data_IF_516205203731
#
_entry.id   IF_516205203731
#
_cell.length_a   1.000
_cell.length_b   1.000
_cell.length_c   1.000
_cell.angle_alpha   90.00
_cell.angle_beta   90.00
_cell.angle_gamma   90.00
#
_symmetry.space_group_name_H-M   'P 1'
#
loop_
_entity.id
_entity.type
_entity.pdbx_description
1 polymer ?
#
# COMPACT_ATOMS: atom_id res chain seq x y z
N UNK A 1 12.64 26.00 12.00
CA UNK A 1 11.16 25.32 12.21
C UNK A 1 10.21 24.71 11.66
N UNK A 2 9.50 23.48 11.62
CA UNK A 2 8.96 23.02 11.07
C UNK A 2 7.39 23.41 11.19
N UNK A 3 6.90 23.80 9.40
CA UNK A 3 5.97 24.54 9.93
C UNK A 3 4.98 23.19 9.28
N UNK A 4 3.46 22.74 10.36
CA UNK A 4 2.16 21.82 9.82
C UNK A 4 1.48 22.79 9.46
N UNK A 5 0.47 22.59 8.97
CA UNK A 5 -0.68 22.71 8.55
C UNK A 5 -1.89 21.93 8.43
N UNK A 6 -2.67 22.08 9.47
CA UNK A 6 -3.40 20.68 9.95
C UNK A 6 -5.44 21.12 9.26
N UNK A 7 -5.63 20.71 8.06
CA UNK A 7 -6.92 21.15 7.09
C UNK A 7 -8.17 20.14 8.49
N UNK A 8 -9.09 20.64 8.20
CA UNK A 8 -10.25 20.11 9.31
C UNK A 8 -11.88 20.31 8.01
N UNK A 9 -11.46 20.40 7.29
CA UNK A 9 -12.77 20.03 6.63
C UNK A 9 -12.53 19.53 5.04
N UNK A 10 -13.63 19.09 4.49
CA UNK A 10 -13.47 17.95 3.13
C UNK A 10 -13.32 19.19 2.17
N UNK A 11 -13.78 20.24 2.00
CA UNK A 11 -13.59 21.30 1.03
C UNK A 11 -12.05 21.41 1.14
N UNK A 12 -11.45 22.08 2.26
CA UNK A 12 -9.92 22.65 2.46
C UNK A 12 -9.24 21.18 1.80
N UNK A 13 -9.35 19.71 2.42
CA UNK A 13 -8.49 18.83 1.83
C UNK A 13 -8.80 18.34 0.44
N UNK A 14 -10.03 18.58 -0.48
CA UNK A 14 -9.98 18.37 -1.75
C UNK A 14 -9.48 19.83 -2.43
N UNK A 15 -9.59 21.00 -2.10
CA UNK A 15 -8.74 22.16 -3.32
C UNK A 15 -7.65 21.93 -3.16
N UNK A 16 -6.97 21.36 -1.65
CA UNK A 16 -5.52 21.66 -1.63
C UNK A 16 -4.95 19.89 -1.92
N UNK A 17 -5.36 19.24 -1.83
CA UNK A 17 -4.20 17.28 -2.09
C UNK A 17 -5.18 17.00 -3.14
N UNK A 18 -6.32 17.31 -3.67
CA UNK A 18 -6.42 16.91 -5.05
C UNK A 18 -6.66 17.82 -6.16
N UNK A 19 -7.05 18.69 -6.61
CA UNK A 19 -6.97 20.24 -7.22
C UNK A 19 -6.14 20.57 -7.49
N UNK A 20 -5.11 20.98 -6.50
CA UNK A 20 -3.29 21.29 -6.17
C UNK A 20 -2.77 20.43 -6.14
N UNK A 21 -3.10 19.34 -6.18
CA UNK A 21 -1.83 18.14 -5.72
C UNK A 21 -0.34 18.60 -6.09
N UNK A 22 -0.39 19.17 -7.01
CA UNK A 22 1.17 19.69 -8.11
C UNK A 22 1.76 20.43 -7.04
N UNK A 23 1.13 21.12 -6.37
CA UNK A 23 1.44 22.37 -5.35
C UNK A 23 1.87 21.34 -4.33
N UNK A 24 0.94 20.93 -3.46
CA UNK A 24 0.72 20.69 -2.04
C UNK A 24 1.34 19.28 -2.10
N UNK A 25 1.15 18.26 -2.80
CA UNK A 25 1.34 17.20 -2.57
C UNK A 25 2.84 16.52 -2.35
N UNK A 26 3.79 17.21 -2.61
CA UNK A 26 5.19 16.59 -2.79
C UNK A 26 5.37 16.22 -0.92
N UNK A 27 6.08 15.05 -1.26
CA UNK A 27 6.40 14.47 0.26
C UNK A 27 7.42 15.30 0.64
N UNK A 28 7.39 15.43 2.18
CA UNK A 28 8.67 16.39 3.03
C UNK A 28 9.25 15.06 3.50
N UNK A 29 10.63 15.51 3.60
CA UNK A 29 11.83 14.79 3.35
C UNK A 29 11.76 14.49 5.37
N UNK A 30 10.60 14.01 5.94
CA UNK A 30 10.94 14.25 7.41
C UNK A 30 11.82 13.02 8.03
N UNK A 31 12.71 13.56 8.65
CA UNK A 31 13.68 12.71 9.63
C UNK A 31 13.48 11.83 10.46
N UNK A 32 12.06 11.79 10.70
CA UNK A 32 11.02 11.37 11.97
C UNK A 32 9.95 9.87 11.13
N UNK A 33 9.57 10.30 10.38
CA UNK A 33 8.36 9.49 9.72
C UNK A 33 9.13 7.95 9.48
N UNK A 34 9.93 7.95 8.70
CA UNK A 34 10.38 6.74 8.57
C UNK A 34 11.87 6.26 8.27
N UNK A 35 12.68 7.08 9.10
CA UNK A 35 14.19 6.87 9.14
C UNK A 35 14.91 7.99 8.71
N UNK A 36 15.85 7.80 8.01
CA UNK A 36 16.48 8.46 6.77
C UNK A 36 16.50 7.67 5.63
N UNK A 37 15.53 7.87 4.99
CA UNK A 37 15.01 7.18 3.41
C UNK A 37 15.78 6.81 3.05
N UNK A 38 17.14 7.46 3.12
CA UNK A 38 18.37 7.09 2.11
C UNK A 38 19.45 6.51 2.61
N UNK A 39 19.16 6.02 4.33
CA UNK A 39 20.13 4.89 4.49
C UNK A 39 19.56 3.46 4.10
N UNK A 40 18.21 3.18 4.22
CA UNK A 40 17.30 1.92 3.69
C UNK A 40 17.59 2.26 2.11
N UNK A 41 17.18 3.13 1.67
CA UNK A 41 17.05 3.36 0.24
C UNK A 41 15.73 4.04 -0.33
N UNK A 42 14.41 3.69 1.05
CA UNK A 42 13.61 4.42 0.63
C UNK A 42 13.08 5.25 0.04
N UNK A 43 13.94 6.57 -0.07
CA UNK A 43 13.85 7.60 -1.38
C UNK A 43 13.55 7.33 -2.83
N UNK A 44 13.81 6.03 -3.00
CA UNK A 44 13.57 5.81 -4.30
C UNK A 44 12.41 4.68 -4.42
N UNK A 45 11.86 4.91 -3.36
CA UNK A 45 10.39 3.72 -3.47
C UNK A 45 9.37 5.17 -3.61
N UNK A 46 8.23 5.05 -4.27
CA UNK A 46 7.24 5.83 -4.82
C UNK A 46 6.25 6.50 -3.61
N UNK A 47 6.36 5.76 -2.66
CA UNK A 47 5.69 6.47 -1.14
C UNK A 47 6.58 7.84 -0.91
N UNK A 48 8.04 7.62 -0.83
CA UNK A 48 8.69 8.85 -0.57
C UNK A 48 9.37 9.63 -1.56
N UNK A 49 8.69 9.11 -3.14
CA UNK A 49 9.57 9.69 -4.04
C UNK A 49 8.72 11.40 -3.77
N UNK A 50 9.73 12.41 -4.22
CA UNK A 50 9.49 14.00 -4.28
C UNK A 50 8.48 14.00 -5.69
N UNK A 51 7.37 14.61 -5.38
CA UNK A 51 6.44 15.33 -6.74
C UNK A 51 7.65 15.43 -8.42
N UNK A 52 7.45 15.15 -9.40
CA UNK A 52 8.30 15.58 -10.88
C UNK A 52 8.06 14.33 -11.21
N UNK A 53 8.76 14.31 -12.28
CA UNK A 53 8.63 13.07 -13.52
C UNK A 53 9.07 11.89 -12.97
N UNK A 54 9.89 11.37 -12.10
CA UNK A 54 9.97 9.95 -11.57
C UNK A 54 8.71 9.98 -10.93
N UNK A 55 8.43 10.22 -9.93
CA UNK A 55 7.01 10.22 -9.33
C UNK A 55 5.73 9.80 -10.21
N UNK A 56 5.85 10.30 -11.35
CA UNK A 56 5.01 10.46 -12.30
C UNK A 56 5.35 9.42 -13.15
N UNK A 57 6.78 8.80 -13.81
CA UNK A 57 6.45 7.93 -13.94
C UNK A 57 6.23 6.14 -13.18
N UNK A 58 6.52 6.42 -11.98
CA UNK A 58 6.15 5.23 -11.06
C UNK A 58 5.01 4.97 -10.91
N UNK A 59 4.13 6.04 -11.21
CA UNK A 59 2.80 6.58 -10.71
C UNK A 59 1.97 5.53 -11.84
N UNK A 60 2.32 6.48 -13.33
CA UNK A 60 1.88 6.00 -14.31
C UNK A 60 1.78 3.95 -14.62
N UNK A 61 3.43 3.66 -14.28
CA UNK A 61 3.44 2.33 -14.32
C UNK A 61 2.53 1.37 -13.30
N UNK A 62 2.51 1.94 -12.40
CA UNK A 62 1.44 1.24 -11.46
C UNK A 62 0.70 1.35 -11.44
N UNK A 63 -0.80 2.19 -12.29
CA UNK A 63 -1.61 2.61 -12.70
C UNK A 63 -1.98 1.83 -13.93
N UNK A 64 -0.93 0.94 -14.76
CA UNK A 64 -1.30 0.25 -15.66
C UNK A 64 -1.42 -1.45 -15.20
N UNK A 65 -0.81 -1.09 -13.85
CA UNK A 65 -1.38 -3.19 -13.23
C UNK A 65 -2.32 -2.83 -12.50
N UNK A 66 -2.93 -1.40 -11.29
CA UNK A 66 -4.13 -1.51 -10.72
C UNK A 66 -5.05 -0.33 -10.93
N UNK A 67 -4.67 0.19 -12.17
CA UNK A 67 -5.53 1.87 -11.93
C UNK A 67 -6.71 1.49 -12.77
N UNK A 68 -6.68 0.55 -13.75
CA UNK A 68 -8.80 0.61 -14.53
C UNK A 68 -8.62 -0.66 -13.80
N UNK A 69 -10.90 -0.74 -13.55
CA UNK A 69 -11.28 -2.34 -13.53
C UNK A 69 -11.11 -3.16 -14.29
N UNK A 70 -10.43 -2.99 -15.74
CA UNK A 70 -10.47 -4.19 -16.13
C UNK A 70 -8.87 -4.83 -15.84
N UNK A 71 -7.83 -3.97 -15.78
CA UNK A 71 -7.20 -4.67 -15.20
C UNK A 71 -7.26 -5.36 -13.54
N UNK A 72 -7.67 -5.46 -12.95
CA UNK A 72 -8.25 -5.89 -11.44
C UNK A 72 -8.95 -6.56 -12.08
N UNK A 73 -9.53 -7.13 -13.18
CA UNK A 73 -10.40 -8.46 -13.35
C UNK A 73 -9.49 -9.39 -13.14
N UNK A 74 -8.07 -9.52 -13.81
CA UNK A 74 -7.39 -10.65 -13.98
C UNK A 74 -6.49 -11.03 -12.47
N UNK A 75 -7.00 -10.36 -11.53
CA UNK A 75 -6.42 -10.62 -10.00
C UNK A 75 -7.72 -11.14 -9.07
N UNK A 76 -8.91 -11.42 -9.36
CA UNK A 76 -10.17 -11.40 -8.99
C UNK A 76 -9.92 -13.25 -8.31
N UNK A 77 -9.32 -14.32 -9.44
CA UNK A 77 -8.74 -15.61 -8.90
C UNK A 77 -8.35 -15.60 -7.65
N UNK A 78 -7.02 -14.31 -6.95
CA UNK A 78 -6.33 -14.84 -6.17
C UNK A 78 -7.08 -14.11 -5.09
N UNK A 79 -8.14 -12.91 -5.14
CA UNK A 79 -8.90 -12.69 -3.68
C UNK A 79 -9.59 -13.26 -3.69
N UNK A 80 -9.89 -14.23 -4.61
CA UNK A 80 -11.23 -15.23 -4.39
C UNK A 80 -10.63 -16.61 -3.55
N UNK A 81 -9.45 -17.07 -3.56
CA UNK A 81 -8.98 -17.57 -3.41
C UNK A 81 -8.52 -17.50 -1.64
N UNK A 82 -8.18 -16.33 -1.42
CA UNK A 82 -7.31 -16.07 -0.35
C UNK A 82 -8.74 -15.84 0.53
N UNK A 83 -9.49 -14.84 -0.02
CA UNK A 83 -10.77 -14.81 0.78
C UNK A 83 -11.40 -16.20 1.12
N UNK A 84 -11.24 -16.99 0.56
CA UNK A 84 -11.72 -18.65 0.71
C UNK A 84 -10.62 -19.19 2.19
N UNK A 85 -9.42 -19.12 1.91
CA UNK A 85 -8.66 -19.39 3.14
C UNK A 85 -8.54 -18.74 4.41
N UNK A 86 -9.07 -16.99 4.10
CA UNK A 86 -9.59 -16.18 5.03
C UNK A 86 -10.74 -16.87 5.70
N UNK A 87 -11.93 -17.02 5.29
CA UNK A 87 -13.19 -17.70 5.94
C UNK A 87 -12.92 -18.84 6.85
N UNK A 88 -12.04 -19.82 6.22
CA UNK A 88 -11.48 -20.87 6.91
C UNK A 88 -10.85 -20.74 8.20
N UNK A 89 -9.61 -20.01 8.51
CA UNK A 89 -9.20 -19.90 9.41
C UNK A 89 -10.09 -18.64 10.47
N UNK A 90 -10.94 -18.15 9.85
CA UNK A 90 -12.11 -17.17 11.01
C UNK A 90 -12.65 -18.16 11.44
N UNK A 91 -13.30 -19.30 10.53
CA UNK A 91 -14.11 -20.30 11.59
C UNK A 91 -13.31 -20.90 12.24
N UNK A 92 -12.20 -21.36 12.19
CA UNK A 92 -11.57 -22.10 13.29
C UNK A 92 -11.31 -21.54 14.53
N UNK A 93 -10.87 -20.30 14.55
CA UNK A 93 -10.93 -19.10 15.54
C UNK A 93 -11.08 -17.77 15.45
N UNK A 94 -12.58 -17.27 15.83
CA UNK A 94 -12.63 -15.96 16.03
C UNK A 94 -11.83 -14.67 16.69
N UNK A 95 -10.75 -15.09 17.76
CA UNK A 95 -10.15 -13.99 18.59
C UNK A 95 -8.93 -13.45 17.42
N UNK A 96 -8.80 -14.29 16.27
CA UNK A 96 -7.67 -13.81 15.78
C UNK A 96 -7.72 -12.86 14.36
N UNK A 97 -9.14 -12.65 14.35
CA UNK A 97 -9.09 -11.49 13.80
C UNK A 97 -8.54 -10.65 12.79
N UNK A 98 -7.96 -9.64 13.37
CA UNK A 98 -6.86 -8.96 12.83
C UNK A 98 -5.50 -9.74 12.24
N UNK A 99 -5.47 -10.85 12.63
CA UNK A 99 -4.43 -11.43 12.61
C UNK A 99 -4.36 -12.04 10.97
N UNK A 100 -5.30 -12.78 11.05
CA UNK A 100 -6.25 -12.79 9.51
C UNK A 100 -6.05 -12.75 8.84
N UNK A 101 -7.04 -10.93 9.26
CA UNK A 101 -7.16 -9.74 7.67
C UNK A 101 -5.54 -9.59 7.48
N UNK A 102 -4.84 -9.27 8.32
CA UNK A 102 -3.61 -8.70 8.23
C UNK A 102 -2.45 -9.62 7.33
N UNK A 103 -2.52 -11.07 7.48
CA UNK A 103 -2.36 -12.69 6.68
C UNK A 103 -3.19 -12.44 5.59
N UNK A 104 -4.20 -12.19 5.48
CA UNK A 104 -5.08 -12.30 3.61
C UNK A 104 -4.56 -11.32 2.38
N UNK A 105 -3.86 -9.72 3.31
CA UNK A 105 -3.63 -8.89 2.59
C UNK A 105 -2.20 -9.07 2.26
N UNK A 106 -1.27 -9.54 3.34
CA UNK A 106 -0.21 -9.89 3.14
C UNK A 106 0.21 -10.74 1.80
N UNK A 107 -0.71 -12.08 1.63
CA UNK A 107 -1.10 -13.14 0.94
C UNK A 107 -1.29 -12.25 -0.54
N UNK A 108 -2.05 -11.72 -0.65
CA UNK A 108 -2.42 -11.28 -2.04
C UNK A 108 -1.27 -9.87 -2.30
N UNK A 109 -0.81 -9.27 -1.39
CA UNK A 109 0.30 -8.10 -2.00
C UNK A 109 1.40 -9.27 -2.57
N UNK A 110 1.96 -10.14 -1.92
CA UNK A 110 3.24 -11.32 -2.06
C UNK A 110 2.87 -11.75 -3.49
N UNK A 111 1.30 -12.34 -3.89
CA UNK A 111 0.95 -13.23 -4.95
C UNK A 111 1.17 -12.05 -5.85
N UNK A 112 0.86 -10.68 -5.58
CA UNK A 112 0.48 -9.99 -7.18
C UNK A 112 1.80 -9.43 -7.62
N UNK A 113 2.28 -9.20 -6.41
CA UNK A 113 3.97 -8.51 -6.84
C UNK A 113 4.67 -9.31 -6.72
N UNK A 114 5.14 -10.52 -6.55
CA UNK A 114 6.14 -11.60 -6.54
C UNK A 114 5.88 -13.02 -7.30
N UNK A 115 4.37 -13.49 -7.81
CA UNK A 115 4.27 -14.31 -7.83
C UNK A 115 4.53 -15.53 -6.38
N UNK A 116 4.48 -14.98 -5.51
CA UNK A 116 5.15 -15.66 -4.00
C UNK A 116 3.26 -16.35 -3.61
N UNK A 117 3.19 -17.71 -3.69
CA UNK A 117 2.23 -18.34 -3.13
C UNK A 117 2.02 -18.54 -1.79
N UNK A 118 1.93 -17.81 -0.53
CA UNK A 118 1.71 -17.66 0.56
C UNK A 118 1.33 -19.10 1.30
N UNK A 119 2.36 -19.94 2.19
CA UNK A 119 1.98 -21.03 2.62
C UNK A 119 0.68 -20.91 3.97
N UNK A 120 -0.32 -21.84 3.98
CA UNK A 120 -1.14 -21.39 5.13
C UNK A 120 -0.54 -21.51 6.29
N UNK A 121 0.64 -22.57 7.00
CA UNK A 121 0.90 -22.23 8.18
C UNK A 121 2.68 -21.91 8.08
N UNK A 122 3.46 -21.07 8.65
CA UNK A 122 4.62 -20.80 9.35
C UNK A 122 5.21 -20.57 7.93
N UNK A 123 4.48 -19.12 7.71
CA UNK A 123 5.35 -18.62 6.08
C UNK A 123 6.39 -17.49 6.65
N UNK A 124 7.27 -17.63 6.14
CA UNK A 124 8.40 -16.70 6.82
C UNK A 124 8.52 -15.19 6.41
N UNK A 125 7.88 -15.04 4.98
CA UNK A 125 7.47 -13.88 4.43
C UNK A 125 6.26 -12.94 5.23
N UNK A 126 5.36 -13.69 5.59
CA UNK A 126 4.29 -12.93 6.28
C UNK A 126 4.26 -13.18 7.96
N UNK A 127 4.90 -14.33 8.39
CA UNK A 127 5.12 -14.23 10.01
C UNK A 127 6.20 -13.34 10.24
N UNK A 128 7.15 -12.60 9.53
CA UNK A 128 7.88 -11.80 10.07
C UNK A 128 7.64 -9.86 9.39
N UNK A 129 5.94 -10.18 9.87
CA UNK A 129 5.54 -8.61 8.93
C UNK A 129 4.39 -8.20 10.38
#
# INVERSE_FOLDING_TARGET
GMHIVALNSVKSAVEMLDKKNSIYSNRQVAPSMSGEPELMGYSQTMAYLQYGERFRSFRKNCHRIFGSRTALVAYHPIDEMETCRFLKRVLTKLDRLQAYVRRTAGAVILCICYGYEVKEHGDPLVDMA
#
